data_IF_810499695373
#
_entry.id   IF_810499695373
#
_cell.length_a   1.000
_cell.length_b   1.000
_cell.length_c   1.000
_cell.angle_alpha   90.00
_cell.angle_beta   90.00
_cell.angle_gamma   90.00
#
_symmetry.space_group_name_H-M   'P 1'
#
loop_
_entity.id
_entity.type
_entity.pdbx_description
1 polymer ?
#
# COMPACT_ATOMS: atom_id res chain seq x y z
N UNK A 1 12.69 -13.13 -1.87
CA UNK A 1 13.40 -12.01 -0.75
C UNK A 1 12.34 -12.20 0.33
N UNK A 2 13.52 -12.64 1.48
CA UNK A 2 12.73 -12.48 2.06
C UNK A 2 11.51 -11.59 2.88
N UNK A 3 12.26 -10.08 2.90
CA UNK A 3 11.81 -9.12 3.28
C UNK A 3 10.43 -9.11 2.24
N UNK A 4 10.58 -9.27 0.83
CA UNK A 4 9.21 -8.68 0.21
C UNK A 4 7.88 -10.16 0.64
N UNK A 5 8.63 -11.14 0.41
CA UNK A 5 7.51 -12.15 0.66
C UNK A 5 6.95 -11.84 2.17
N UNK A 6 7.45 -10.86 3.28
CA UNK A 6 6.97 -10.62 4.60
C UNK A 6 6.14 -9.58 3.97
N UNK A 7 6.63 -8.24 3.37
CA UNK A 7 5.75 -7.31 2.97
C UNK A 7 4.52 -7.75 2.44
N UNK A 8 4.80 -9.08 1.21
CA UNK A 8 3.69 -9.55 0.56
C UNK A 8 2.19 -10.29 1.35
N UNK A 9 2.78 -10.82 2.88
CA UNK A 9 1.84 -11.73 3.47
C UNK A 9 1.44 -9.98 4.40
N UNK A 10 1.80 -9.33 4.71
CA UNK A 10 1.15 -7.95 5.42
C UNK A 10 0.31 -7.56 4.16
N UNK A 11 0.21 -6.91 2.83
CA UNK A 11 -0.56 -6.78 2.10
C UNK A 11 -1.73 -7.38 2.25
N UNK A 12 -1.94 -8.62 2.36
CA UNK A 12 -3.16 -9.82 2.33
C UNK A 12 -3.65 -9.27 3.56
N UNK A 13 -3.01 -9.05 5.14
CA UNK A 13 -3.57 -8.21 6.12
C UNK A 13 -4.33 -7.03 5.79
N UNK A 14 -3.82 -5.79 5.40
CA UNK A 14 -3.99 -4.75 5.26
C UNK A 14 -5.44 -4.80 4.04
N UNK A 15 -5.26 -5.67 2.95
CA UNK A 15 -6.41 -5.43 2.06
C UNK A 15 -7.40 -6.03 2.46
N UNK A 16 -7.52 -6.96 3.48
CA UNK A 16 -8.93 -7.38 4.17
C UNK A 16 -8.89 -6.42 5.11
N UNK A 17 -8.36 -6.04 5.82
CA UNK A 17 -8.30 -4.99 7.11
C UNK A 17 -9.20 -3.46 6.44
N UNK A 18 -8.81 -3.27 5.49
CA UNK A 18 -9.45 -1.87 4.20
C UNK A 18 -10.82 -2.25 3.90
N UNK A 19 -11.28 -3.70 3.51
CA UNK A 19 -12.30 -4.52 3.62
C UNK A 19 -13.33 -4.01 4.81
N UNK A 20 -12.49 -4.55 6.09
CA UNK A 20 -13.32 -4.85 7.28
C UNK A 20 -13.79 -3.04 7.86
N UNK A 21 -12.66 -2.30 7.50
CA UNK A 21 -12.84 -0.53 7.75
C UNK A 21 -13.60 0.15 6.80
N UNK A 22 -14.15 -0.35 5.83
CA UNK A 22 -14.83 0.30 5.13
C UNK A 22 -16.37 -0.14 5.36
N UNK A 23 -16.75 -2.01 6.20
CA UNK A 23 -17.64 -2.11 6.85
C UNK A 23 -17.87 -1.37 7.76
N UNK A 24 -16.61 -1.26 8.46
CA UNK A 24 -16.79 -0.61 10.42
C UNK A 24 -17.54 0.84 10.04
N UNK A 25 -17.31 1.52 8.68
CA UNK A 25 -17.37 3.14 9.10
C UNK A 25 -19.20 3.37 8.49
N UNK A 26 -19.45 2.19 7.68
CA UNK A 26 -21.10 2.20 6.77
C UNK A 26 -22.01 1.84 7.95
N UNK A 27 -21.48 1.11 9.32
CA UNK A 27 -22.06 0.34 10.39
C UNK A 27 -21.74 1.70 10.74
N UNK A 28 -20.91 2.25 11.24
CA UNK A 28 -20.64 3.59 12.62
C UNK A 28 -21.63 5.11 11.69
N UNK A 29 -21.43 5.02 10.75
CA UNK A 29 -22.78 6.19 10.47
C UNK A 29 -24.38 5.31 10.48
N UNK A 30 -24.54 4.29 10.23
CA UNK A 30 -25.57 3.77 10.61
C UNK A 30 -26.21 3.55 12.17
N UNK A 31 -25.22 3.66 12.86
CA UNK A 31 -25.41 3.68 14.19
C UNK A 31 -24.93 1.93 15.02
N UNK A 32 -24.77 1.14 14.08
CA UNK A 32 -24.78 -0.03 14.23
C UNK A 32 -23.39 -0.98 14.78
N UNK A 33 -22.63 0.17 15.01
CA UNK A 33 -20.84 -0.44 14.97
C UNK A 33 -20.32 0.27 16.61
N UNK A 34 -19.47 -0.56 17.10
CA UNK A 34 -18.95 0.34 18.07
C UNK A 34 -18.00 1.07 17.76
N UNK A 35 -18.28 2.57 18.69
CA UNK A 35 -17.05 3.67 18.29
C UNK A 35 -15.81 3.15 18.91
N UNK A 36 -15.51 2.46 19.79
CA UNK A 36 -14.79 1.64 20.54
C UNK A 36 -13.46 1.07 19.41
N UNK A 37 -14.28 0.10 18.45
CA UNK A 37 -13.48 -0.38 17.36
C UNK A 37 -12.64 1.02 16.35
N UNK A 38 -13.13 1.89 16.26
CA UNK A 38 -12.49 2.83 15.77
C UNK A 38 -10.75 2.91 15.76
N UNK A 39 -10.36 3.11 17.12
CA UNK A 39 -9.22 3.16 17.82
C UNK A 39 -8.54 2.07 17.34
N UNK A 40 -8.74 1.23 17.21
CA UNK A 40 -8.31 -0.37 16.61
C UNK A 40 -7.89 -0.53 15.56
N UNK A 41 -8.89 0.33 14.79
CA UNK A 41 -8.80 0.63 13.26
C UNK A 41 -7.74 1.73 12.98
N UNK A 42 -7.91 2.78 14.38
CA UNK A 42 -6.81 3.93 13.27
C UNK A 42 -5.33 3.01 14.33
N UNK A 43 -4.99 2.67 15.18
CA UNK A 43 -3.72 1.97 15.36
C UNK A 43 -3.30 0.98 14.53
N UNK A 44 -4.36 0.22 14.06
CA UNK A 44 -3.75 -0.83 13.06
C UNK A 44 -3.33 -0.10 11.55
N UNK A 45 -3.81 1.28 11.14
CA UNK A 45 -3.51 1.69 9.82
C UNK A 45 -2.11 2.99 9.90
N UNK A 46 -2.15 3.04 11.30
CA UNK A 46 -1.46 4.21 11.77
C UNK A 46 0.17 3.73 12.50
N UNK A 47 0.25 2.70 13.19
CA UNK A 47 1.19 2.09 13.53
C UNK A 47 1.89 0.84 12.59
N UNK A 48 1.02 -0.02 12.05
CA UNK A 48 1.24 -1.37 11.29
C UNK A 48 1.14 -0.64 9.95
N UNK A 49 0.22 -0.71 9.07
CA UNK A 49 0.32 -0.11 7.70
C UNK A 49 1.25 1.07 7.87
N UNK A 50 1.66 1.74 8.19
CA UNK A 50 2.16 3.53 7.77
C UNK A 50 3.56 3.01 9.07
N UNK A 51 3.96 3.12 9.90
CA UNK A 51 4.69 2.71 10.69
C UNK A 51 5.48 2.09 10.59
N UNK A 52 5.26 0.39 10.36
CA UNK A 52 5.73 -0.43 10.14
C UNK A 52 5.75 -0.98 8.45
N UNK A 53 5.05 -1.21 8.26
CA UNK A 53 5.13 -2.05 6.60
C UNK A 53 5.83 -0.99 5.55
N UNK A 54 5.04 0.57 5.26
CA UNK A 54 5.78 1.63 4.37
C UNK A 54 7.15 2.37 5.13
N UNK A 55 7.01 1.81 6.16
CA UNK A 55 8.53 2.55 6.70
C UNK A 55 9.71 1.73 6.34
N UNK A 56 9.45 -0.12 6.63
CA UNK A 56 10.70 -0.88 5.83
C UNK A 56 10.45 -0.50 4.13
N UNK A 57 9.17 -0.31 3.44
CA UNK A 57 9.25 -0.40 2.54
C UNK A 57 10.07 1.00 1.71
N UNK A 58 10.05 1.91 2.71
CA UNK A 58 10.71 3.12 2.02
C UNK A 58 12.30 3.16 2.65
N UNK A 59 12.23 2.75 3.70
CA UNK A 59 13.71 2.73 4.03
C UNK A 59 14.93 1.41 3.37
N UNK A 60 13.81 -0.06 3.47
CA UNK A 60 14.95 -1.00 3.05
C UNK A 60 14.70 -0.71 1.04
N UNK A 61 13.52 -1.46 1.07
CA UNK A 61 13.42 -1.88 -0.34
C UNK A 61 13.33 -0.67 -1.41
N UNK A 62 12.94 0.13 -1.12
CA UNK A 62 12.75 1.36 -2.20
C UNK A 62 14.60 1.82 -2.30
N UNK A 63 15.11 2.50 -1.21
CA UNK A 63 16.28 2.92 -0.79
C UNK A 63 16.93 2.32 -1.57
N UNK A 64 17.32 0.75 -1.20
CA UNK A 64 18.25 -0.25 -1.82
C UNK A 64 17.92 0.13 -3.64
N UNK A 65 16.87 0.07 -3.66
CA UNK A 65 16.38 -0.06 -5.60
C UNK A 65 17.48 1.41 -6.18
N UNK A 66 17.40 2.77 -5.27
CA UNK A 66 17.69 3.69 -5.21
C UNK A 66 19.40 3.96 -5.87
N UNK A 67 19.98 3.08 -4.50
CA UNK A 67 21.06 3.14 -4.36
C UNK A 67 21.98 2.40 -4.70
N UNK A 68 20.84 1.01 -5.01
CA UNK A 68 21.86 -0.01 -5.66
C UNK A 68 22.00 -0.56 -6.75
N UNK A 69 20.49 -0.23 -7.25
CA UNK A 69 19.98 -0.06 -8.50
C UNK A 69 19.88 1.05 -9.46
N UNK A 70 20.37 1.96 -8.98
CA UNK A 70 21.01 3.69 -9.43
C UNK A 70 19.46 4.22 -9.93
N UNK A 71 18.26 3.81 -9.34
CA UNK A 71 16.96 4.19 -10.38
C UNK A 71 16.92 5.75 -9.84
N UNK A 72 16.22 6.32 -10.32
CA UNK A 72 15.55 7.97 -10.41
C UNK A 72 14.75 7.79 -8.97
N UNK A 73 15.29 8.50 -7.97
CA UNK A 73 14.65 9.03 -7.10
C UNK A 73 13.29 10.19 -7.27
N UNK A 74 13.75 10.83 -7.78
CA UNK A 74 12.16 11.98 -8.28
C UNK A 74 11.21 11.68 -9.65
N UNK A 75 12.01 10.23 -10.00
CA UNK A 75 10.40 9.55 -11.34
C UNK A 75 10.76 8.31 -11.15
N UNK A 76 9.75 8.09 -12.02
CA UNK A 76 9.20 6.98 -12.12
C UNK A 76 8.36 6.33 -11.08
N UNK A 77 8.10 4.85 -10.62
CA UNK A 77 7.47 3.95 -9.68
C UNK A 77 8.16 3.97 -8.34
N UNK A 78 9.49 4.43 -8.13
CA UNK A 78 10.22 4.52 -6.35
C UNK A 78 9.15 5.79 -6.46
N UNK A 79 9.25 6.93 -6.80
CA UNK A 79 9.27 8.12 -6.56
C UNK A 79 7.47 8.36 -6.90
N UNK A 80 6.66 8.00 -7.75
CA UNK A 80 5.48 7.56 -7.41
C UNK A 80 4.44 6.71 -6.08
N UNK A 81 5.24 5.64 -5.90
CA UNK A 81 4.79 4.94 -4.20
C UNK A 81 5.06 5.83 -3.53
N UNK A 82 6.35 6.33 -3.35
CA UNK A 82 6.76 7.53 -2.14
C UNK A 82 5.69 8.40 -2.13
N UNK A 83 5.30 8.58 -2.94
CA UNK A 83 4.02 10.08 -3.10
C UNK A 83 2.95 9.74 -2.36
N UNK A 84 2.70 8.27 -2.95
CA UNK A 84 1.34 8.02 -2.55
C UNK A 84 1.44 7.59 -0.86
N UNK A 85 2.50 7.00 -0.73
CA UNK A 85 2.44 6.92 1.30
C UNK A 85 2.28 8.55 1.87
N UNK A 86 3.25 9.34 0.76
CA UNK A 86 2.90 10.44 1.80
C UNK A 86 1.39 11.11 1.92
N UNK A 87 0.65 11.08 0.63
CA UNK A 87 -0.69 11.30 0.91
C UNK A 87 -1.65 10.27 1.40
N UNK A 88 -1.17 9.04 1.92
CA UNK A 88 -1.79 7.92 2.45
C UNK A 88 -1.47 8.51 3.72
N UNK A 89 -0.72 8.58 4.10
CA UNK A 89 -0.52 9.29 5.40
C UNK A 89 -0.94 10.87 5.97
N UNK A 90 -1.23 11.57 5.04
CA UNK A 90 -1.96 12.73 4.95
C UNK A 90 -3.73 12.74 5.70
N UNK A 91 -4.26 11.91 4.83
CA UNK A 91 -5.70 11.34 4.83
C UNK A 91 -5.56 10.72 5.63
N UNK A 92 -4.43 9.64 6.21
CA UNK A 92 -4.77 8.89 7.69
C UNK A 92 -4.71 9.62 9.32
N UNK A 93 -3.89 10.99 8.71
CA UNK A 93 -4.15 12.21 10.07
C UNK A 93 -5.43 12.74 9.99
N UNK A 94 -5.77 12.78 8.52
CA UNK A 94 -7.42 13.33 8.70
C UNK A 94 -8.42 12.60 9.44
N UNK A 95 -8.44 11.10 8.90
CA UNK A 95 -8.92 10.40 9.40
C UNK A 95 -9.27 9.78 10.68
N UNK A 96 -7.97 9.67 11.58
CA UNK A 96 -7.44 8.89 12.71
C UNK A 96 -8.50 9.71 13.56
N UNK A 97 -8.61 11.14 14.09
CA UNK A 97 -9.11 12.16 14.88
C UNK A 97 -10.91 11.59 14.82
N UNK A 98 -11.07 11.45 13.90
CA UNK A 98 -13.07 10.76 13.60
C UNK A 98 -13.08 9.57 14.22
N UNK A 99 -12.03 8.46 13.97
CA UNK A 99 -12.20 7.22 14.68
C UNK A 99 -12.38 7.42 16.05
N UNK A 100 -13.09 6.65 16.76
CA UNK A 100 -13.28 6.30 18.44
C UNK A 100 -15.10 7.27 18.95
N UNK A 101 -15.92 7.96 17.64
CA UNK A 101 -16.87 8.76 18.15
C UNK A 101 -18.05 8.80 17.45
N UNK A 102 -18.99 8.71 17.81
CA UNK A 102 -20.05 8.54 16.58
C UNK A 102 -19.82 9.58 15.95
N UNK A 103 -20.65 9.61 14.33
CA UNK A 103 -21.03 11.00 13.75
C UNK A 103 -22.20 12.06 14.38
N UNK A 104 -21.79 13.23 14.42
CA UNK A 104 -22.83 14.00 15.02
C UNK A 104 -24.01 14.16 14.07
N UNK A 105 -24.36 14.14 12.91
CA UNK A 105 -25.06 13.84 12.44
C UNK A 105 -24.98 12.97 10.66
N UNK A 106 -25.84 12.93 9.87
CA UNK A 106 -25.47 12.54 8.56
C UNK A 106 -24.70 13.10 7.56
N UNK A 107 -24.42 14.35 7.11
CA UNK A 107 -23.49 14.89 6.77
C UNK A 107 -22.04 14.80 7.83
N UNK A 108 -21.64 14.44 8.78
CA UNK A 108 -20.85 13.77 9.64
C UNK A 108 -20.23 13.06 9.30
N UNK A 109 -21.47 11.67 8.84
CA UNK A 109 -21.70 10.04 8.46
C UNK A 109 -20.94 10.04 6.96
N UNK A 110 -21.34 10.65 6.14
CA UNK A 110 -21.30 10.97 4.54
C UNK A 110 -19.79 11.14 4.58
N UNK A 111 -18.97 12.40 5.14
CA UNK A 111 -17.37 12.88 5.34
C UNK A 111 -17.08 12.09 5.34
N UNK A 112 -17.39 11.35 6.94
CA UNK A 112 -16.40 10.15 6.93
C UNK A 112 -16.25 8.85 5.97
N UNK A 113 -17.33 8.42 5.89
CA UNK A 113 -17.59 7.53 4.62
C UNK A 113 -16.64 7.62 3.32
N UNK A 114 -17.17 9.10 2.86
CA UNK A 114 -16.17 9.79 1.60
C UNK A 114 -14.65 9.68 1.69
N UNK A 115 -14.24 10.08 2.99
CA UNK A 115 -12.73 10.04 3.30
C UNK A 115 -12.46 8.57 3.28
N UNK A 116 -12.92 7.57 4.18
CA UNK A 116 -12.27 6.04 4.18
C UNK A 116 -12.56 5.85 2.82
N UNK A 117 -13.47 5.96 1.49
CA UNK A 117 -13.48 5.25 0.61
C UNK A 117 -11.91 6.08 -0.05
N UNK A 118 -11.71 7.01 0.14
CA UNK A 118 -10.78 7.52 -0.90
C UNK A 118 -9.60 6.86 -0.51
N UNK A 119 -9.60 6.69 0.81
CA UNK A 119 -8.36 6.35 1.41
C UNK A 119 -8.00 4.47 1.26
N UNK A 120 -9.16 4.10 1.36
CA UNK A 120 -8.68 2.58 0.95
C UNK A 120 -9.04 2.56 -0.56
N UNK A 121 -9.51 2.72 -1.56
CA UNK A 121 -9.21 3.04 -3.06
C UNK A 121 -8.00 3.08 -3.44
N UNK A 122 -7.14 4.32 -2.72
CA UNK A 122 -6.12 4.58 -2.95
C UNK A 122 -4.96 3.52 -2.74
N UNK A 123 -5.45 2.39 -1.49
CA UNK A 123 -4.46 1.68 -0.67
C UNK A 123 -4.60 0.08 -1.47
N UNK A 124 -5.69 0.06 -1.46
CA UNK A 124 -5.84 -0.80 -2.82
C UNK A 124 -5.60 -1.07 -4.21
N UNK A 125 -5.53 0.27 -4.86
CA UNK A 125 -4.43 0.48 -5.98
C UNK A 125 -3.40 0.31 -5.49
N UNK A 126 -2.59 1.35 -4.28
CA UNK A 126 -1.12 1.09 -4.38
C UNK A 126 -0.86 -0.37 -4.15
N UNK A 127 -1.36 -1.29 -2.90
CA UNK A 127 -0.93 -2.78 -2.82
C UNK A 127 -0.80 -3.44 -3.97
N UNK A 128 -2.26 -3.53 -5.20
CA UNK A 128 -1.75 -3.62 -6.85
C UNK A 128 -0.71 -3.69 -7.33
N UNK A 129 -0.74 -2.23 -7.47
CA UNK A 129 0.79 -1.48 -8.26
C UNK A 129 1.80 -2.42 -7.44
N UNK A 130 1.86 -2.27 -5.96
CA UNK A 130 3.44 -2.92 -5.57
C UNK A 130 3.24 -4.23 -5.86
N UNK A 131 2.25 -5.04 -5.84
CA UNK A 131 2.47 -6.63 -5.74
C UNK A 131 2.65 -7.12 -7.35
N UNK A 132 2.22 -6.17 -7.97
CA UNK A 132 2.17 -7.11 -9.65
C UNK A 132 2.72 -6.46 -10.28
N UNK A 133 3.70 -5.18 -9.54
CA UNK A 133 4.88 -4.26 -10.85
C UNK A 133 5.71 -4.28 -10.03
N UNK A 134 6.26 -3.39 -8.90
CA UNK A 134 6.96 -3.09 -8.49
C UNK A 134 8.05 -3.92 -7.78
N UNK A 135 7.49 -4.79 -6.78
CA UNK A 135 7.86 -5.94 -6.05
C UNK A 135 9.04 -6.43 -7.25
N UNK A 136 8.05 -7.39 -7.71
CA UNK A 136 8.61 -8.61 -8.99
C UNK A 136 9.79 -8.00 -10.08
N UNK A 137 9.20 -6.48 -10.20
CA UNK A 137 10.60 -5.84 -11.10
C UNK A 137 11.85 -5.75 -10.53
N UNK A 138 11.62 -5.20 -9.01
CA UNK A 138 12.55 -4.33 -7.74
C UNK A 138 13.33 -5.42 -7.70
N UNK A 139 12.30 -6.88 -7.12
CA UNK A 139 13.45 -8.06 -6.84
C UNK A 139 14.42 -8.48 -7.73
N UNK A 140 13.82 -8.29 -8.65
CA UNK A 140 14.51 -8.52 -10.42
C UNK A 140 15.63 -7.71 -10.76
N UNK A 141 15.58 -6.57 -10.45
CA UNK A 141 16.21 -5.63 -10.64
C UNK A 141 17.44 -5.37 -9.20
N UNK A 142 17.74 -5.85 -8.03
CA UNK A 142 18.17 -5.97 -7.15
C UNK A 142 19.21 -7.09 -7.65
N UNK A 143 18.28 -8.23 -7.51
CA UNK A 143 19.18 -9.52 -8.16
C UNK A 143 20.34 -9.55 -8.82
N UNK A 144 19.81 -8.63 -10.62
CA UNK A 144 20.69 -8.24 -10.84
C UNK A 144 22.32 -7.36 -10.69
N UNK A 145 22.02 -6.22 -9.95
CA UNK A 145 22.63 -6.19 -8.61
C UNK A 145 23.76 -7.13 -8.07
N UNK A 146 23.34 -8.15 -7.54
CA UNK A 146 23.97 -9.10 -6.79
C UNK A 146 23.63 -9.09 -5.52
N UNK A 147 22.14 -8.47 -5.48
CA UNK A 147 21.55 -8.79 -3.71
C UNK A 147 20.07 -9.63 -3.92
N UNK A 148 20.64 -10.43 -3.43
CA UNK A 148 19.76 -11.85 -2.56
C UNK A 148 18.98 -11.55 -1.62
N UNK A 149 19.07 -10.26 -0.77
CA UNK A 149 18.67 -10.32 0.62
C UNK A 149 18.72 -8.78 1.39
N UNK A 150 18.10 -8.22 2.13
CA UNK A 150 17.58 -7.22 2.41
C UNK A 150 17.68 -7.51 4.19
N UNK A 151 17.93 -6.18 4.24
CA UNK A 151 18.18 -6.45 6.48
C UNK A 151 16.52 -6.34 6.51
N UNK A 152 15.62 -6.88 7.86
CA UNK A 152 14.58 -6.39 8.12
C UNK A 152 14.67 -5.78 9.54
N UNK A 153 13.58 -5.31 9.95
CA UNK A 153 13.49 -4.69 11.56
C UNK A 153 12.68 -5.89 12.16
N UNK A 154 12.35 -5.89 13.61
CA UNK A 154 11.29 -6.70 14.24
C UNK A 154 10.44 -5.49 14.50
N UNK A 155 9.06 -5.95 14.64
CA UNK A 155 8.10 -4.98 15.19
C UNK A 155 8.56 -4.03 16.32
N UNK A 156 8.13 -3.29 17.01
CA UNK A 156 7.50 -3.02 18.38
C UNK A 156 6.55 -2.81 19.44
N UNK A 157 6.52 -3.60 20.53
CA UNK A 157 5.48 -4.20 21.14
C UNK A 157 4.31 -3.31 20.57
N UNK A 158 4.16 -1.94 20.62
CA UNK A 158 3.05 -1.26 20.00
C UNK A 158 2.48 -1.43 18.75
N UNK A 159 3.45 -1.97 17.45
CA UNK A 159 3.03 -2.28 16.26
C UNK A 159 2.45 -3.39 15.99
N UNK A 160 3.21 -4.51 17.07
CA UNK A 160 2.42 -5.64 17.03
C UNK A 160 1.55 -6.03 17.97
N UNK A 161 1.04 -5.29 18.93
CA UNK A 161 -0.53 -5.33 19.27
C UNK A 161 -1.36 -4.61 18.52
N UNK A 162 -1.09 -3.34 17.45
CA UNK A 162 -2.01 -3.15 16.66
C UNK A 162 -2.64 -4.17 15.34
N UNK A 163 -1.10 -4.54 15.44
CA UNK A 163 -1.26 -6.12 14.22
C UNK A 163 -2.62 -7.06 14.66
N UNK A 164 -1.78 -7.44 16.05
CA UNK A 164 -2.21 -8.82 16.41
C UNK A 164 -4.15 -8.15 16.78
N UNK A 165 -4.99 -7.30 16.87
CA UNK A 165 -5.91 -6.46 16.85
C UNK A 165 -6.82 -6.56 15.83
N UNK A 166 -6.40 -6.76 14.56
CA UNK A 166 -6.48 -7.03 13.15
C UNK A 166 -7.72 -7.96 13.45
N UNK A 167 -7.25 -9.14 13.81
CA UNK A 167 -8.16 -11.03 14.13
C UNK A 167 -9.40 -10.45 14.68
N UNK A 168 -9.58 -9.67 15.78
CA UNK A 168 -11.01 -8.72 16.37
C UNK A 168 -11.80 -8.33 15.45
N UNK A 169 -10.94 -7.65 14.95
CA UNK A 169 -11.77 -6.58 13.83
C UNK A 169 -12.27 -7.37 12.40
N UNK A 170 -11.46 -8.10 11.83
CA UNK A 170 -11.72 -8.92 10.69
C UNK A 170 -13.22 -9.92 11.07
N UNK A 171 -13.42 -10.35 12.60
CA UNK A 171 -14.87 -11.08 12.65
C UNK A 171 -15.39 -10.49 13.33
N UNK A 172 -15.26 -9.32 13.53
CA UNK A 172 -17.03 -8.38 13.32
C UNK A 172 -16.90 -7.67 12.39
N UNK A 173 -16.64 -7.35 11.44
CA UNK A 173 -16.90 -6.62 10.26
C UNK A 173 -16.15 -7.15 9.14
N UNK A 174 -16.97 -7.79 8.50
CA UNK A 174 -16.60 -9.41 7.40
C UNK A 174 -15.91 -8.04 6.21
N UNK A 175 -14.77 -8.18 5.98
CA UNK A 175 -14.39 -7.46 4.91
C UNK A 175 -15.30 -7.29 3.29
N UNK A 176 -15.31 -6.33 3.07
CA UNK A 176 -15.86 -5.97 1.90
C UNK A 176 -15.08 -5.88 0.44
N UNK A 177 -15.53 -6.36 -0.43
CA UNK A 177 -14.87 -5.96 -1.73
C UNK A 177 -15.62 -5.00 -2.60
N UNK A 178 -14.87 -3.84 -3.28
CA UNK A 178 -15.63 -2.71 -3.42
C UNK A 178 -15.39 -3.54 -5.59
N UNK A 179 -16.99 -3.90 -5.55
CA UNK A 179 -17.08 -4.22 -6.85
C UNK A 179 -16.80 -2.92 -8.49
N UNK A 180 -16.37 -1.98 -8.08
CA UNK A 180 -16.37 -0.75 -8.80
C UNK A 180 -14.95 -0.49 -8.78
N UNK A 181 -13.83 -0.92 -7.88
CA UNK A 181 -12.09 -1.28 -8.36
C UNK A 181 -11.63 -2.06 -8.61
N UNK A 182 -11.29 -1.36 -9.98
CA UNK A 182 -10.67 -2.30 -11.05
C UNK A 182 -9.19 -2.00 -10.69
N UNK A 183 -8.67 -3.50 -10.72
CA UNK A 183 -7.82 -3.81 -10.13
C UNK A 183 -7.03 -4.69 -11.17
N UNK A 184 -5.22 -5.12 -11.31
CA UNK A 184 -5.09 -5.57 -12.50
C UNK A 184 -3.35 -5.75 -12.78
N UNK A 185 -2.69 -6.91 -12.87
CA UNK A 185 -0.99 -6.70 -13.54
C UNK A 185 -0.51 -5.68 -14.64
N UNK A 186 0.32 -5.22 -13.73
CA UNK A 186 1.00 -4.04 -15.54
C UNK A 186 0.69 -2.34 -14.76
N UNK A 187 1.59 -1.56 -15.47
CA UNK A 187 1.57 -0.33 -15.21
C UNK A 187 0.47 0.41 -15.74
N UNK A 188 -0.28 -0.20 -16.80
CA UNK A 188 -1.58 0.55 -16.99
C UNK A 188 -2.54 0.52 -15.85
N UNK A 189 -2.88 -0.33 -14.85
CA UNK A 189 -3.99 0.17 -14.36
C UNK A 189 -3.17 0.89 -12.73
N UNK A 190 -2.10 0.79 -12.94
CA UNK A 190 -1.32 1.87 -12.23
C UNK A 190 -1.88 3.58 -12.18
N UNK A 191 -2.51 4.08 -11.51
CA UNK A 191 -3.34 5.63 -11.30
C UNK A 191 -2.25 6.41 -11.17
N UNK A 192 -0.73 6.17 -11.36
CA UNK A 192 0.62 7.16 -11.42
C UNK A 192 1.18 7.15 -12.68
N UNK A 193 0.73 5.81 -13.46
CA UNK A 193 1.22 5.70 -15.13
C UNK A 193 0.23 6.58 -15.78
N UNK A 194 0.98 7.70 -16.69
CA UNK A 194 1.13 8.50 -17.70
C UNK A 194 0.76 9.79 -16.74
N UNK A 195 0.93 10.23 -15.32
CA UNK A 195 0.37 11.02 -14.62
C UNK A 195 2.13 11.63 -14.00
N UNK A 196 2.41 10.79 -13.70
CA UNK A 196 3.65 11.18 -12.86
C UNK A 196 4.21 10.38 -12.47
N UNK A 197 4.60 9.00 -13.49
CA UNK A 197 5.23 7.94 -13.75
C UNK A 197 5.15 7.67 -14.90
N UNK A 198 6.19 7.26 -16.08
CA UNK A 198 6.30 6.96 -17.51
C UNK A 198 5.98 5.61 -18.22
N UNK A 199 5.74 4.95 -16.86
CA UNK A 199 5.76 3.39 -17.01
C UNK A 199 7.22 2.61 -16.31
N UNK A 200 7.39 1.57 -16.05
CA UNK A 200 8.36 0.67 -15.96
C UNK A 200 9.72 0.64 -16.92
N UNK A 201 9.20 0.41 -17.55
CA UNK A 201 10.21 0.07 -19.23
C UNK A 201 10.58 1.85 -19.46
N UNK A 202 9.62 2.87 -19.38
CA UNK A 202 10.30 4.12 -19.87
C UNK A 202 11.26 4.25 -18.61
N UNK A 203 11.36 3.81 -17.33
CA UNK A 203 12.03 4.40 -16.36
C UNK A 203 12.63 4.03 -15.76
N UNK A 204 12.80 2.42 -15.63
CA UNK A 204 13.77 1.77 -15.24
C UNK A 204 14.84 0.74 -15.88
N UNK A 205 14.60 0.43 -17.07
CA UNK A 205 15.22 0.26 -18.32
C UNK A 205 16.11 1.34 -18.95
N UNK A 206 17.57 1.06 -19.21
CA UNK A 206 18.70 1.06 -19.89
C UNK A 206 18.51 1.09 -21.31
N UNK A 207 18.79 2.08 -22.19
CA UNK A 207 18.95 1.84 -23.74
C UNK A 207 19.89 -0.14 -23.67
N UNK A 208 20.21 -0.20 -23.34
CA UNK A 208 21.13 -1.47 -23.61
C UNK A 208 20.44 -2.84 -23.15
N UNK A 209 19.29 -2.25 -22.14
CA UNK A 209 18.44 -3.36 -21.93
C UNK A 209 17.37 -3.06 -22.58
N UNK A 210 16.95 -2.29 -23.72
CA UNK A 210 15.93 -2.07 -24.64
C UNK A 210 16.54 -2.86 -25.75
N UNK A 211 18.23 -2.50 -26.05
CA UNK A 211 18.60 -3.46 -27.40
C UNK A 211 18.56 -5.04 -27.11
N UNK A 212 18.74 -5.15 -25.72
CA UNK A 212 18.58 -6.50 -25.52
C UNK A 212 17.13 -7.33 -25.81
N UNK A 213 16.05 -6.48 -25.43
CA UNK A 213 14.60 -7.07 -25.66
C UNK A 213 14.31 -7.08 -27.03
N UNK A 214 14.94 -6.08 -27.69
CA UNK A 214 14.34 -6.33 -29.19
C UNK A 214 15.30 -6.88 -30.20
N UNK A 215 16.43 -7.54 -29.43
CA UNK A 215 17.37 -8.51 -29.85
C UNK A 215 16.94 -9.89 -29.70
N UNK A 216 16.32 -9.85 -28.59
CA UNK A 216 15.36 -11.61 -28.44
C UNK A 216 14.76 -11.66 -29.34
N UNK A 217 14.04 -10.74 -29.49
CA UNK A 217 12.61 -10.97 -30.21
C UNK A 217 12.87 -11.35 -31.99
N UNK A 218 14.03 -11.18 -32.39
CA UNK A 218 14.77 -11.37 -33.44
C UNK A 218 14.61 -12.87 -33.50
N UNK A 219 14.86 -13.92 -32.69
CA UNK A 219 15.09 -15.39 -32.73
C UNK A 219 14.24 -16.29 -32.76
N UNK A 220 12.41 -15.52 -32.46
CA UNK A 220 11.86 -17.14 -33.43
C UNK A 220 11.37 -16.90 -34.45
#
# INVERSE_FOLDING_TARGET
MRLIETLQAEHALIDRMLGAFCAYVDGLAAGGADPADGKSFAAFFTLFAAGYHHAREEGLFLAALVREARLPERRGPVWAVTREHALMASWLGELAPLLGRRPGGAAEGDRLQALTRRYAHALWRHIDAETSVLYPEGVGRLRLCGLYALPDRAMTGAEAAARDGAEALLRRYPPVVDATLLRGDGCFLCQAHGLTCEGLEAEWWSELEWDAFYAGDVSD
#
